data_IF_633361382585
#
_entry.id   IF_633361382585
#
_cell.length_a   1.000
_cell.length_b   1.000
_cell.length_c   1.000
_cell.angle_alpha   90.00
_cell.angle_beta   90.00
_cell.angle_gamma   90.00
#
_symmetry.space_group_name_H-M   'P 1'
#
loop_
_entity.id
_entity.type
_entity.pdbx_description
1 polymer ?
#
# COMPACT_ATOMS: atom_id res chain seq x y z
N UNK A 1 36.32 54.19 10.93
CA UNK A 1 37.38 52.81 11.14
C UNK A 1 36.37 51.69 11.34
N UNK A 2 35.58 51.44 10.75
CA UNK A 2 35.36 50.08 11.01
C UNK A 2 35.00 48.95 9.86
N UNK A 3 36.26 48.03 9.77
CA UNK A 3 36.63 46.72 9.25
C UNK A 3 34.70 45.89 9.49
N UNK A 4 34.06 45.55 8.31
CA UNK A 4 33.32 45.00 8.54
C UNK A 4 33.72 43.49 7.56
N UNK A 5 33.90 42.03 8.18
CA UNK A 5 34.44 41.07 7.95
C UNK A 5 33.40 40.11 7.06
N UNK A 6 33.41 40.06 5.62
CA UNK A 6 32.78 39.08 5.05
C UNK A 6 32.51 38.01 4.99
N UNK A 7 31.50 37.37 5.97
CA UNK A 7 31.55 35.68 5.94
C UNK A 7 31.35 35.21 4.28
N UNK A 8 31.33 34.56 3.88
CA UNK A 8 30.92 33.37 2.85
C UNK A 8 30.01 33.20 3.25
N UNK A 9 28.59 33.41 2.23
CA UNK A 9 27.71 32.10 1.96
C UNK A 9 28.13 30.78 1.17
N UNK A 10 27.88 29.96 1.99
CA UNK A 10 28.10 28.68 1.33
C UNK A 10 26.41 28.55 1.24
N UNK A 11 26.44 28.61 -0.15
CA UNK A 11 24.90 27.78 -0.61
C UNK A 11 25.59 26.31 -0.98
N UNK A 12 24.43 26.11 -0.05
CA UNK A 12 24.30 24.26 -0.32
C UNK A 12 23.32 24.00 -1.73
N UNK A 13 24.35 23.64 -2.50
CA UNK A 13 23.28 22.65 -3.53
C UNK A 13 22.87 21.70 -3.02
N UNK A 14 21.79 21.75 -2.64
CA UNK A 14 21.01 20.43 -2.65
C UNK A 14 20.66 19.66 -3.52
N UNK A 15 21.12 18.95 -3.96
CA UNK A 15 21.03 18.08 -5.23
C UNK A 15 20.28 17.29 -5.11
N UNK A 16 18.99 17.43 -5.40
CA UNK A 16 17.79 15.70 -5.50
C UNK A 16 18.33 14.99 -6.46
N UNK A 17 18.64 14.23 -6.05
CA UNK A 17 19.13 12.90 -7.01
C UNK A 17 17.73 12.17 -7.05
N UNK A 18 16.90 12.35 -8.52
CA UNK A 18 15.87 11.64 -8.74
C UNK A 18 16.53 10.55 -9.05
N UNK A 19 16.66 9.13 -8.53
CA UNK A 19 16.61 7.78 -8.86
C UNK A 19 15.95 7.99 -10.00
N UNK A 20 15.90 7.69 -11.31
CA UNK A 20 15.06 6.48 -12.12
C UNK A 20 15.39 5.57 -12.07
N UNK A 21 14.58 4.79 -11.63
CA UNK A 21 15.32 3.08 -11.93
C UNK A 21 15.45 2.62 -13.35
N UNK A 22 17.06 2.96 -13.36
CA UNK A 22 17.15 3.00 -15.31
C UNK A 22 17.81 1.09 -15.59
N UNK A 23 16.66 0.65 -16.41
CA UNK A 23 16.81 -0.77 -16.43
C UNK A 23 18.33 -0.41 -17.29
N UNK A 24 19.05 -1.60 -16.92
CA UNK A 24 20.71 -1.85 -17.88
C UNK A 24 20.28 -2.78 -19.09
N UNK A 25 20.28 -2.56 -20.26
CA UNK A 25 20.22 -3.16 -21.26
C UNK A 25 21.20 -3.97 -20.98
N UNK A 26 21.28 -5.30 -20.63
CA UNK A 26 22.17 -6.31 -21.15
C UNK A 26 21.91 -7.04 -22.51
N UNK A 27 23.24 -6.61 -23.07
CA UNK A 27 23.37 -7.82 -24.52
C UNK A 27 23.55 -9.29 -24.16
N UNK A 28 22.59 -9.81 -25.06
CA UNK A 28 22.67 -11.74 -24.72
C UNK A 28 24.06 -12.17 -25.28
N UNK A 29 24.82 -12.35 -24.49
CA UNK A 29 26.17 -12.95 -25.34
C UNK A 29 25.75 -14.88 -25.56
N UNK A 30 25.65 -15.15 -26.82
CA UNK A 30 25.44 -16.27 -27.07
C UNK A 30 26.63 -17.22 -27.27
N UNK A 31 25.89 -18.43 -26.23
CA UNK A 31 27.25 -19.55 -26.15
C UNK A 31 26.40 -21.28 -26.28
N UNK A 32 27.11 -22.35 -26.79
CA UNK A 32 26.44 -23.30 -27.87
C UNK A 32 25.98 -24.07 -26.73
N UNK A 33 25.32 -24.73 -28.11
CA UNK A 33 24.35 -25.74 -27.52
C UNK A 33 25.01 -27.01 -27.21
N UNK A 34 24.37 -27.95 -26.50
CA UNK A 34 24.70 -28.96 -25.96
C UNK A 34 23.35 -30.27 -26.11
N UNK A 35 22.98 -31.32 -26.88
CA UNK A 35 22.16 -32.18 -27.15
C UNK A 35 22.16 -33.19 -25.75
N UNK A 36 20.84 -32.92 -25.43
CA UNK A 36 20.47 -34.22 -25.03
C UNK A 36 20.38 -35.23 -25.34
N UNK A 37 20.39 -36.43 -23.89
CA UNK A 37 20.72 -37.76 -23.69
C UNK A 37 19.45 -37.92 -22.73
N UNK A 38 18.64 -39.23 -23.32
CA UNK A 38 17.14 -39.56 -23.24
C UNK A 38 17.16 -40.55 -22.43
N UNK A 39 15.82 -40.51 -21.24
CA UNK A 39 15.28 -41.52 -20.33
C UNK A 39 15.38 -41.65 -18.98
N UNK A 40 14.89 -41.21 -18.48
CA UNK A 40 13.88 -42.20 -17.62
C UNK A 40 12.82 -41.25 -16.98
N UNK A 41 11.18 -42.25 -17.43
CA UNK A 41 10.15 -41.97 -16.53
C UNK A 41 9.62 -41.58 -15.25
N UNK A 42 9.36 -41.22 -14.37
CA UNK A 42 8.48 -41.44 -13.17
C UNK A 42 7.61 -40.61 -13.38
N UNK A 43 6.46 -40.70 -13.53
CA UNK A 43 5.21 -39.71 -13.36
C UNK A 43 4.80 -40.03 -11.78
N UNK A 44 4.96 -38.98 -10.94
CA UNK A 44 3.93 -38.45 -9.34
C UNK A 44 3.44 -37.22 -10.08
N UNK A 45 2.17 -37.50 -9.93
CA UNK A 45 1.27 -36.37 -10.09
C UNK A 45 1.11 -35.35 -8.71
N UNK A 46 1.55 -34.13 -9.33
CA UNK A 46 1.19 -33.13 -8.40
C UNK A 46 -0.18 -33.14 -8.08
N UNK A 47 -0.79 -32.75 -6.61
CA UNK A 47 -1.89 -32.59 -6.37
C UNK A 47 -2.68 -31.08 -7.08
N UNK A 48 -3.45 -31.17 -7.79
CA UNK A 48 -4.50 -30.04 -8.63
C UNK A 48 -5.20 -29.46 -6.83
N UNK A 49 -4.48 -29.03 -6.62
CA UNK A 49 -5.60 -27.96 -5.45
C UNK A 49 -6.93 -27.50 -6.66
N UNK A 50 -7.85 -28.66 -6.19
CA UNK A 50 -9.28 -27.78 -6.87
C UNK A 50 -9.67 -26.79 -6.10
N UNK A 51 -10.08 -25.90 -7.29
CA UNK A 51 -11.10 -24.78 -7.32
C UNK A 51 -12.33 -25.13 -6.02
N UNK A 52 -11.93 -25.07 -4.58
CA UNK A 52 -13.47 -24.96 -3.70
C UNK A 52 -14.31 -24.44 -4.17
N UNK A 53 -15.23 -24.75 -4.31
CA UNK A 53 -16.83 -24.00 -4.91
C UNK A 53 -17.31 -23.48 -3.53
N UNK A 54 -17.29 -22.86 -3.81
CA UNK A 54 -18.02 -22.34 -2.20
C UNK A 54 -19.33 -23.08 -2.05
N UNK A 55 -19.62 -23.44 -0.79
CA UNK A 55 -20.93 -24.41 -0.57
C UNK A 55 -21.85 -23.56 -0.62
N UNK A 56 -22.94 -24.30 -1.41
CA UNK A 56 -24.38 -23.52 -2.02
C UNK A 56 -24.83 -23.38 -0.05
N UNK A 57 -24.61 -22.30 0.31
CA UNK A 57 -25.26 -21.47 1.46
C UNK A 57 -25.29 -20.79 2.34
N UNK A 58 -23.63 -20.55 1.94
CA UNK A 58 -23.07 -19.04 2.88
C UNK A 58 -23.31 -17.86 2.78
N UNK A 59 -24.62 -17.28 2.94
CA UNK A 59 -24.76 -15.81 2.62
C UNK A 59 -23.79 -14.95 3.29
N UNK A 60 -22.66 -15.51 4.17
CA UNK A 60 -21.86 -14.46 4.79
C UNK A 60 -20.75 -14.54 3.57
N UNK A 61 -20.99 -13.18 3.52
CA UNK A 61 -19.84 -12.54 2.58
C UNK A 61 -19.39 -11.66 3.55
N UNK A 62 -17.83 -11.82 4.03
CA UNK A 62 -17.47 -10.98 5.00
C UNK A 62 -16.11 -10.23 3.79
N UNK A 63 -16.64 -8.88 3.65
CA UNK A 63 -16.08 -8.44 3.37
C UNK A 63 -14.93 -7.22 3.68
N UNK A 64 -14.49 -7.24 5.14
CA UNK A 64 -13.71 -6.63 5.51
C UNK A 64 -12.95 -7.54 6.35
N UNK A 65 -11.75 -7.48 6.64
CA UNK A 65 -11.32 -8.18 7.61
C UNK A 65 -11.91 -7.46 8.50
N UNK A 66 -11.59 -8.35 9.81
CA UNK A 66 -12.66 -8.13 11.27
C UNK A 66 -12.54 -6.99 11.64
N UNK A 67 -14.14 -5.89 11.14
CA UNK A 67 -14.53 -4.62 11.86
C UNK A 67 -13.86 -4.08 12.71
N UNK A 68 -13.21 -5.33 13.66
CA UNK A 68 -12.84 -4.68 15.44
C UNK A 68 -11.60 -4.60 15.46
N UNK A 69 -10.81 -5.16 14.01
CA UNK A 69 -9.14 -5.20 14.27
C UNK A 69 -8.66 -3.41 13.58
N UNK A 70 -7.65 -3.37 13.83
CA UNK A 70 -6.50 -2.14 12.99
C UNK A 70 -6.08 -3.27 11.98
N UNK A 71 -6.05 -2.45 10.64
CA UNK A 71 -5.26 -3.44 9.57
C UNK A 71 -4.60 -2.27 9.20
N UNK A 72 -3.42 -3.36 8.46
CA UNK A 72 -2.29 -2.68 8.21
C UNK A 72 -2.08 -3.42 7.13
N UNK A 73 -1.58 -2.61 5.93
CA UNK A 73 -1.21 -2.69 4.55
C UNK A 73 0.47 -2.81 4.22
N UNK A 74 1.04 -3.88 3.72
CA UNK A 74 2.50 -4.20 3.78
C UNK A 74 2.41 -4.57 2.62
N UNK A 75 3.30 -3.64 1.87
CA UNK A 75 3.40 -3.55 0.36
C UNK A 75 5.27 -4.52 0.43
N UNK A 76 5.71 -5.13 -0.03
CA UNK A 76 7.11 -5.35 -0.02
C UNK A 76 7.49 -5.08 -1.43
N UNK A 77 8.55 -4.17 -1.51
CA UNK A 77 8.31 -3.64 -2.95
C UNK A 77 8.88 -4.43 -4.24
N UNK A 78 8.69 -4.25 -5.00
CA UNK A 78 9.34 -5.13 -6.64
C UNK A 78 8.47 -6.20 -6.34
N UNK A 79 8.94 -7.47 -7.46
CA UNK A 79 8.36 -8.34 -7.53
C UNK A 79 8.26 -9.22 -9.01
N UNK A 80 7.87 -10.77 -8.90
CA UNK A 80 7.79 -11.46 -9.86
C UNK A 80 8.85 -11.40 -11.27
N UNK A 81 8.83 -11.54 -12.16
CA UNK A 81 9.81 -12.08 -13.25
C UNK A 81 10.66 -10.67 -13.78
N UNK A 82 10.09 -9.92 -13.93
CA UNK A 82 10.59 -8.63 -14.36
C UNK A 82 11.41 -7.71 -13.39
N UNK A 83 10.35 -7.19 -12.68
CA UNK A 83 10.87 -6.06 -11.39
C UNK A 83 11.53 -6.99 -10.01
N UNK A 84 12.90 -6.69 -10.30
CA UNK A 84 13.88 -6.89 -9.17
C UNK A 84 14.21 -5.79 -8.08
N UNK A 85 13.86 -4.42 -8.29
CA UNK A 85 14.44 -3.67 -7.94
C UNK A 85 16.21 -3.33 -7.79
N UNK A 86 16.51 -3.71 -6.93
CA UNK A 86 17.74 -3.78 -7.35
C UNK A 86 18.72 -5.03 -7.64
N UNK A 87 19.30 -5.23 -8.63
CA UNK A 87 19.95 -6.73 -8.63
C UNK A 87 22.03 -6.52 -7.64
N UNK A 88 21.37 -7.63 -7.08
CA UNK A 88 22.89 -7.72 -6.38
C UNK A 88 23.82 -7.53 -6.68
N UNK A 89 24.63 -6.76 -6.40
CA UNK A 89 25.71 -5.43 -6.97
C UNK A 89 27.22 -7.01 -7.35
N UNK A 90 27.05 -7.80 -6.25
CA UNK A 90 28.25 -8.88 -5.88
C UNK A 90 27.51 -9.84 -6.89
N UNK A 91 26.69 -10.00 -7.66
CA UNK A 91 26.04 -10.76 -8.66
C UNK A 91 25.71 -12.24 -8.17
N UNK A 92 25.40 -12.17 -6.78
CA UNK A 92 25.47 -13.27 -5.75
C UNK A 92 24.25 -14.11 -6.26
N UNK A 93 23.36 -13.54 -7.20
CA UNK A 93 22.01 -13.99 -7.65
C UNK A 93 20.68 -13.66 -6.89
N UNK A 94 19.43 -13.70 -7.33
CA UNK A 94 17.84 -13.29 -7.22
C UNK A 94 17.76 -13.46 -5.59
N UNK A 95 18.35 -14.44 -5.08
CA UNK A 95 17.98 -14.44 -3.47
C UNK A 95 18.35 -13.49 -2.48
N UNK A 96 19.45 -12.35 -3.31
CA UNK A 96 19.85 -11.31 -2.81
C UNK A 96 19.48 -9.74 -3.70
N UNK A 97 18.60 -10.32 -4.39
CA UNK A 97 17.71 -8.97 -5.31
C UNK A 97 17.16 -8.19 -3.86
N UNK A 98 16.82 -7.37 -4.46
CA UNK A 98 15.76 -6.40 -3.44
C UNK A 98 14.08 -6.57 -3.20
N UNK A 99 14.10 -7.47 -4.10
CA UNK A 99 12.39 -8.00 -4.34
C UNK A 99 12.11 -9.37 -3.48
N UNK A 100 13.20 -9.82 -3.17
CA UNK A 100 13.32 -10.58 -2.19
C UNK A 100 13.49 -10.34 -0.83
N UNK A 101 14.44 -9.19 -0.44
CA UNK A 101 14.71 -8.89 0.89
C UNK A 101 13.67 -8.23 1.32
N UNK A 102 13.21 -7.31 0.53
CA UNK A 102 12.08 -6.69 0.87
C UNK A 102 10.46 -7.78 1.53
N UNK A 103 10.27 -8.87 0.48
CA UNK A 103 9.33 -9.53 0.80
C UNK A 103 9.93 -10.70 2.08
N UNK A 104 10.93 -10.60 2.44
CA UNK A 104 11.50 -11.83 3.92
C UNK A 104 11.80 -10.70 5.13
N UNK A 105 11.52 -9.23 4.93
CA UNK A 105 11.68 -8.36 6.18
C UNK A 105 9.57 -8.64 6.18
N UNK A 106 9.07 -8.37 5.26
CA UNK A 106 7.58 -7.83 4.94
C UNK A 106 6.62 -8.75 5.67
N UNK A 107 7.67 -10.44 5.28
CA UNK A 107 6.69 -11.80 6.31
C UNK A 107 7.16 -11.45 8.01
N UNK A 108 8.23 -11.27 8.04
CA UNK A 108 8.86 -10.89 9.44
C UNK A 108 8.05 -10.18 10.47
N UNK A 109 7.64 -8.66 9.72
CA UNK A 109 6.73 -7.26 9.74
C UNK A 109 5.38 -8.14 10.54
N UNK A 110 4.58 -8.68 9.37
CA UNK A 110 3.21 -9.36 9.61
C UNK A 110 3.28 -10.78 10.74
N UNK A 111 4.15 -11.18 10.81
CA UNK A 111 4.53 -11.99 11.90
C UNK A 111 4.39 -11.43 13.34
N UNK A 112 5.23 -10.30 13.26
CA UNK A 112 5.19 -9.40 14.17
C UNK A 112 3.84 -8.88 14.80
N UNK A 113 3.18 -7.76 13.66
CA UNK A 113 1.87 -6.86 13.70
C UNK A 113 0.85 -8.70 14.01
N UNK A 114 0.71 -9.59 13.41
CA UNK A 114 -0.60 -10.51 14.08
C UNK A 114 -0.51 -11.21 15.34
N UNK A 115 1.32 -10.98 15.94
CA UNK A 115 1.22 -11.63 17.17
C UNK A 115 0.77 -10.31 18.03
N UNK A 116 0.07 -9.14 18.10
CA UNK A 116 -0.35 -8.18 18.53
C UNK A 116 -1.73 -8.34 18.15
N UNK A 117 -2.38 -8.99 17.17
CA UNK A 117 -3.65 -8.84 17.26
C UNK A 117 -4.01 -7.94 16.00
N UNK A 118 -3.10 -7.37 15.28
CA UNK A 118 -3.54 -6.33 14.25
C UNK A 118 -3.71 -7.26 13.02
N UNK A 119 -4.43 -6.94 12.13
CA UNK A 119 -5.12 -7.72 10.72
C UNK A 119 -3.52 -6.87 9.58
N UNK A 120 -3.30 -8.27 9.31
CA UNK A 120 -2.42 -7.73 7.88
C UNK A 120 -2.82 -8.14 6.71
N UNK A 121 -3.03 -6.63 5.74
CA UNK A 121 -3.02 -7.75 4.05
C UNK A 121 -1.52 -7.51 3.69
N UNK A 122 -0.53 -8.69 3.45
CA UNK A 122 0.11 -8.44 2.58
C UNK A 122 0.15 -8.20 1.11
N UNK A 123 0.19 -7.26 0.30
CA UNK A 123 0.01 -6.55 -1.01
C UNK A 123 0.79 -7.68 -2.03
N UNK A 124 1.67 -8.49 -1.60
CA UNK A 124 2.61 -9.67 -1.96
C UNK A 124 2.54 -10.50 -1.24
N UNK A 125 2.51 -11.67 -0.99
CA UNK A 125 3.16 -12.80 -0.04
C UNK A 125 4.22 -13.76 -0.96
N UNK A 126 4.19 -13.96 -2.03
CA UNK A 126 5.03 -14.37 -2.95
C UNK A 126 5.90 -13.58 -3.78
N UNK A 127 6.93 -14.36 -4.67
CA UNK A 127 7.96 -13.32 -5.77
C UNK A 127 6.82 -13.54 -6.93
N UNK A 128 5.67 -12.24 -7.21
CA UNK A 128 4.76 -12.30 -7.81
C UNK A 128 5.01 -10.92 -8.27
N UNK A 129 4.15 -10.50 -10.03
CA UNK A 129 3.98 -9.54 -10.33
C UNK A 129 2.14 -8.89 -10.17
N UNK A 130 1.42 -8.65 -9.32
CA UNK A 130 -0.16 -8.46 -9.42
C UNK A 130 -0.81 -8.03 -10.80
N UNK A 131 -0.25 -7.28 -11.57
CA UNK A 131 -0.59 -6.78 -12.66
C UNK A 131 -0.48 -7.56 -13.95
N UNK A 132 0.52 -8.79 -13.71
CA UNK A 132 0.97 -9.95 -14.67
C UNK A 132 2.26 -9.99 -15.01
N UNK A 133 2.78 -10.88 -15.48
CA UNK A 133 4.29 -11.50 -15.36
C UNK A 133 4.54 -12.31 -17.01
N UNK A 134 3.46 -12.07 -17.19
CA UNK A 134 3.70 -12.76 -19.06
C UNK A 134 4.46 -12.16 -19.91
N UNK A 135 5.82 -12.81 -19.97
CA UNK A 135 6.68 -12.32 -21.26
C UNK A 135 7.91 -13.66 -21.61
N UNK A 136 6.74 -13.94 -22.57
CA UNK A 136 7.43 -15.43 -23.05
C UNK A 136 8.84 -15.64 -23.31
N UNK A 137 9.39 -14.32 -24.32
CA UNK A 137 10.58 -14.45 -24.97
C UNK A 137 11.74 -13.73 -23.52
N UNK A 138 11.73 -13.41 -22.45
CA UNK A 138 12.18 -13.34 -21.47
C UNK A 138 12.58 -14.48 -20.35
N UNK A 139 10.93 -15.49 -20.91
CA UNK A 139 10.91 -16.89 -19.87
C UNK A 139 10.32 -16.63 -18.76
N UNK A 140 9.89 -15.36 -19.05
CA UNK A 140 8.79 -15.34 -18.12
C UNK A 140 6.85 -15.75 -18.27
N UNK A 141 6.62 -16.81 -17.14
CA UNK A 141 4.97 -17.16 -18.05
C UNK A 141 3.96 -17.11 -16.86
N UNK A 142 4.45 -16.13 -16.60
CA UNK A 142 3.02 -15.76 -15.76
C UNK A 142 1.83 -15.21 -16.01
N UNK A 143 0.55 -14.77 -15.36
CA UNK A 143 -0.34 -14.41 -15.94
C UNK A 143 -0.40 -13.40 -17.16
N UNK A 144 -1.51 -13.06 -17.79
CA UNK A 144 -1.05 -11.90 -18.61
C UNK A 144 -1.64 -11.09 -17.94
N UNK A 145 -0.44 -9.74 -18.76
CA UNK A 145 -0.98 -8.45 -18.31
C UNK A 145 -2.25 -7.62 -18.37
N UNK A 146 -2.66 -6.81 -17.08
CA UNK A 146 -3.86 -5.97 -17.18
C UNK A 146 -3.42 -4.64 -17.21
N UNK A 147 -4.44 -3.94 -17.59
CA UNK A 147 -4.60 -2.65 -17.73
C UNK A 147 -5.48 -2.17 -15.92
N UNK A 148 -4.48 -2.14 -15.18
CA UNK A 148 -5.01 -1.66 -14.19
C UNK A 148 -5.53 -0.36 -13.97
N UNK A 149 -4.62 0.08 -13.96
CA UNK A 149 -4.43 1.68 -14.18
C UNK A 149 -5.40 2.45 -14.81
N UNK A 150 -6.65 2.05 -16.19
CA UNK A 150 -7.04 2.15 -17.22
C UNK A 150 -6.45 3.40 -18.12
N UNK A 151 -5.36 3.24 -18.52
CA UNK A 151 -4.70 4.12 -19.26
C UNK A 151 -4.82 3.49 -20.55
N UNK A 152 -5.34 2.24 -21.12
CA UNK A 152 -5.25 1.86 -22.19
C UNK A 152 -4.03 1.04 -22.79
N UNK A 153 -2.99 0.98 -21.85
CA UNK A 153 -1.55 0.18 -22.24
C UNK A 153 -1.33 -0.64 -21.09
N UNK A 154 -1.78 -2.08 -21.37
CA UNK A 154 -1.80 -3.06 -19.98
C UNK A 154 0.02 -3.31 -19.99
N UNK A 155 0.52 -3.80 -19.03
CA UNK A 155 1.99 -4.55 -18.08
C UNK A 155 2.64 -3.00 -17.94
N UNK A 156 3.96 -3.95 -18.32
CA UNK A 156 4.86 -3.33 -18.20
C UNK A 156 6.16 -2.92 -19.32
N UNK A 157 5.86 -1.66 -19.40
CA UNK A 157 6.73 -0.56 -20.71
C UNK A 157 8.19 -1.06 -20.48
N UNK A 158 8.98 -1.35 -21.83
CA UNK A 158 9.91 -1.36 -21.72
C UNK A 158 10.82 -0.53 -22.04
N UNK A 159 10.06 0.66 -22.50
CA UNK A 159 10.82 1.73 -23.10
C UNK A 159 10.95 2.65 -22.23
N UNK A 160 9.91 3.12 -21.24
CA UNK A 160 9.41 4.36 -20.33
C UNK A 160 9.54 4.72 -19.35
N UNK A 161 10.06 5.55 -18.89
CA UNK A 161 9.37 5.62 -17.01
C UNK A 161 8.19 4.92 -16.24
N UNK A 162 7.47 4.60 -16.89
CA UNK A 162 6.07 4.17 -17.28
C UNK A 162 6.13 2.81 -16.37
N UNK A 163 7.16 2.10 -16.52
CA UNK A 163 6.94 0.40 -16.53
C UNK A 163 6.37 -0.18 -15.47
N UNK A 164 5.83 1.01 -14.43
CA UNK A 164 5.35 -0.40 -13.41
C UNK A 164 4.24 0.52 -12.83
N UNK A 165 3.24 0.63 -13.60
CA UNK A 165 2.02 1.81 -13.56
C UNK A 165 0.63 1.26 -12.80
N UNK A 166 0.71 0.29 -13.52
CA UNK A 166 -0.11 -1.21 -13.31
C UNK A 166 0.01 -1.72 -12.61
N UNK A 167 1.23 -2.19 -11.92
CA UNK A 167 1.46 -2.63 -10.63
C UNK A 167 1.50 -2.42 -9.44
N UNK A 168 2.22 -0.61 -9.73
CA UNK A 168 1.62 0.02 -8.67
C UNK A 168 0.35 -0.06 -8.16
N UNK A 169 -0.33 0.18 -9.11
CA UNK A 169 -2.12 1.01 -9.20
C UNK A 169 -2.56 -0.59 -8.40
N UNK A 170 -2.33 -1.61 -8.95
CA UNK A 170 -2.87 -3.11 -8.31
C UNK A 170 -2.39 -3.03 -6.82
N UNK A 171 -1.09 -2.33 -6.56
CA UNK A 171 -0.47 -2.67 -4.78
C UNK A 171 -1.65 -1.78 -4.19
N UNK A 172 -1.34 -0.38 -4.41
CA UNK A 172 -2.82 0.51 -3.95
C UNK A 172 -4.05 0.29 -4.12
N UNK A 173 -5.08 -0.57 -4.85
CA UNK A 173 -6.39 -0.58 -4.99
C UNK A 173 -6.33 -1.85 -3.80
N UNK A 174 -5.46 -2.66 -3.87
CA UNK A 174 -6.02 -4.11 -2.83
C UNK A 174 -5.46 -2.99 -1.56
N UNK A 175 -4.77 -2.17 -0.90
CA UNK A 175 -4.81 -1.91 0.07
C UNK A 175 -5.67 -0.49 0.38
N UNK A 176 -6.38 -0.19 -0.94
CA UNK A 176 -7.74 0.32 -0.43
C UNK A 176 -8.92 -0.65 -0.08
N UNK A 177 -8.98 -1.64 -0.85
CA UNK A 177 -9.77 -2.96 -1.03
C UNK A 177 -9.72 -3.10 0.63
N UNK A 178 -8.85 -3.60 1.39
CA UNK A 178 -8.56 -3.59 2.50
C UNK A 178 -9.11 -3.19 3.45
N UNK A 179 -9.24 -1.61 3.61
CA UNK A 179 -9.69 -0.35 4.35
C UNK A 179 -8.33 -0.41 5.09
N UNK A 180 -7.32 -0.44 4.50
CA UNK A 180 -6.05 -0.31 5.41
C UNK A 180 -6.01 0.54 6.32
N UNK A 181 -5.65 1.07 7.80
CA UNK A 181 -5.57 1.86 8.54
C UNK A 181 -4.05 2.64 8.23
N UNK A 182 -3.13 1.74 7.51
CA UNK A 182 -1.92 2.26 7.12
C UNK A 182 -1.16 1.54 6.23
N UNK A 183 -0.81 2.09 4.94
CA UNK A 183 -0.10 1.08 4.23
C UNK A 183 1.63 1.64 4.37
N UNK A 184 2.42 0.52 4.34
CA UNK A 184 3.82 0.72 4.47
C UNK A 184 4.36 0.10 3.15
N UNK A 185 5.35 0.33 2.01
CA UNK A 185 5.94 -0.04 1.21
C UNK A 185 7.48 -0.24 2.21
N UNK A 186 8.04 -1.22 1.56
CA UNK A 186 9.05 -1.58 2.31
C UNK A 186 9.99 -1.34 0.73
N UNK A 187 11.73 -0.57 0.79
CA UNK A 187 12.05 -0.63 -0.08
C UNK A 187 13.59 -0.76 0.21
N UNK A 188 14.65 -0.85 -0.47
CA UNK A 188 16.26 -0.65 -0.52
C UNK A 188 17.13 -0.08 -1.18
N UNK A 189 17.56 1.11 -0.74
CA UNK A 189 18.15 2.18 -1.78
C UNK A 189 19.08 1.54 -2.20
N UNK A 190 19.57 2.07 -3.55
CA UNK A 190 20.95 2.22 -4.28
C UNK A 190 21.00 3.44 -4.84
N UNK A 191 21.70 4.09 -3.80
CA UNK A 191 22.35 5.40 -4.61
C UNK A 191 23.50 5.68 -5.25
N UNK A 192 23.41 6.51 -5.97
CA UNK A 192 23.82 6.95 -7.55
C UNK A 192 24.36 8.59 -7.14
N UNK A 193 25.69 8.65 -7.54
CA UNK A 193 26.27 9.30 -7.79
C UNK A 193 27.29 9.93 -9.27
N UNK A 194 26.78 11.23 -10.29
CA UNK A 194 27.55 10.86 -11.55
C UNK A 194 26.97 9.39 -12.23
N UNK A 195 26.43 8.54 -12.21
CA UNK A 195 25.79 7.47 -12.55
C UNK A 195 26.57 6.04 -12.49
N UNK A 196 28.09 6.49 -11.06
CA UNK A 196 28.55 5.49 -10.09
C UNK A 196 27.46 5.07 -9.04
N UNK A 197 27.29 3.71 -8.82
CA UNK A 197 27.24 3.12 -7.17
C UNK A 197 27.80 3.76 -6.11
N UNK A 198 27.27 4.51 -4.90
CA UNK A 198 27.82 5.17 -3.97
C UNK A 198 27.65 3.83 -2.94
N UNK A 199 28.96 3.80 -2.54
CA UNK A 199 28.81 2.50 -0.93
C UNK A 199 29.06 3.65 -0.08
N UNK A 200 27.37 3.42 0.60
CA UNK A 200 26.83 4.20 1.92
C UNK A 200 26.00 3.48 2.86
N UNK A 201 26.08 3.51 3.66
CA UNK A 201 24.68 2.76 4.92
C UNK A 201 23.86 3.64 5.12
N UNK A 202 22.71 3.69 4.95
CA UNK A 202 21.60 4.49 5.23
C UNK A 202 20.48 4.26 5.11
N UNK A 203 19.32 4.74 5.88
CA UNK A 203 17.59 4.81 5.77
C UNK A 203 16.85 5.95 5.63
N UNK A 204 16.22 6.19 4.87
CA UNK A 204 15.59 7.49 4.56
C UNK A 204 13.87 6.90 4.29
N UNK A 205 12.93 7.65 4.52
CA UNK A 205 11.43 7.19 4.75
C UNK A 205 10.63 8.52 4.08
N UNK A 206 9.82 8.15 3.03
CA UNK A 206 9.39 9.29 1.82
C UNK A 206 7.78 9.60 2.39
N UNK A 207 7.13 10.19 2.38
CA UNK A 207 5.90 10.36 2.46
C UNK A 207 5.44 11.34 1.11
N UNK A 208 3.95 11.64 1.85
CA UNK A 208 3.18 12.97 0.94
C UNK A 208 2.56 13.98 2.08
N UNK A 209 3.02 15.22 1.82
CA UNK A 209 1.73 16.57 2.79
C UNK A 209 0.48 16.75 1.37
N UNK A 210 0.07 16.24 0.35
CA UNK A 210 -0.40 16.91 -0.47
C UNK A 210 -2.43 15.70 -0.64
N UNK A 211 -1.74 14.78 0.40
CA UNK A 211 -3.31 14.11 0.66
C UNK A 211 -4.41 14.96 1.85
N UNK A 212 -5.67 14.55 2.25
CA UNK A 212 -6.37 15.24 2.59
C UNK A 212 -6.27 15.22 4.41
N UNK A 213 -5.44 13.69 4.65
CA UNK A 213 -4.55 13.37 6.09
C UNK A 213 -3.15 13.89 5.64
N UNK A 214 -2.29 14.32 5.10
CA UNK A 214 -1.14 14.49 4.15
C UNK A 214 -0.14 14.52 6.01
N UNK A 215 0.35 15.87 5.98
CA UNK A 215 1.71 16.28 6.88
C UNK A 215 0.92 15.69 8.44
N UNK A 216 -0.45 15.54 8.49
CA UNK A 216 -1.00 15.55 9.95
C UNK A 216 -1.10 14.06 10.51
N UNK A 217 -1.22 13.05 9.37
CA UNK A 217 -1.03 11.96 9.55
C UNK A 217 0.43 11.11 8.78
N UNK A 218 0.76 11.54 7.35
CA UNK A 218 1.86 10.80 6.93
C UNK A 218 2.90 11.23 7.35
N UNK A 219 3.60 12.54 8.00
CA UNK A 219 4.50 12.82 8.21
C UNK A 219 5.13 12.17 9.66
N UNK A 220 3.77 11.84 10.90
CA UNK A 220 4.21 11.21 11.57
C UNK A 220 4.46 9.76 11.87
N UNK A 221 3.75 9.13 10.63
CA UNK A 221 3.94 7.87 10.63
C UNK A 221 5.30 7.39 9.81
N UNK A 222 5.95 8.47 8.65
CA UNK A 222 7.13 8.21 8.70
C UNK A 222 7.74 8.47 9.52
N UNK A 223 8.13 9.33 10.29
CA UNK A 223 8.90 10.21 11.81
C UNK A 223 9.19 8.48 12.21
N UNK A 224 7.85 8.34 12.74
CA UNK A 224 8.02 7.05 13.94
C UNK A 224 8.46 5.62 13.32
N UNK A 225 8.12 5.60 11.52
CA UNK A 225 9.02 4.28 10.84
C UNK A 225 10.34 4.16 11.01
N UNK A 226 11.17 5.80 10.51
CA UNK A 226 12.32 5.62 10.45
C UNK A 226 13.00 5.80 11.56
N UNK A 227 12.68 6.95 12.54
CA UNK A 227 13.22 6.36 13.94
C UNK A 227 13.02 4.45 14.51
N UNK A 228 12.23 4.22 14.04
CA UNK A 228 12.59 2.57 14.76
C UNK A 228 13.54 1.83 13.87
N UNK A 229 13.33 2.05 12.27
CA UNK A 229 14.35 1.16 11.85
C UNK A 229 15.70 2.03 11.89
N UNK A 230 16.04 3.04 12.36
CA UNK A 230 17.27 3.66 12.40
C UNK A 230 17.74 3.16 13.47
N UNK A 231 17.16 2.87 14.92
CA UNK A 231 17.03 2.52 16.18
C UNK A 231 17.52 0.81 16.14
N UNK A 232 16.90 0.08 15.25
CA UNK A 232 17.34 -1.03 15.44
C UNK A 232 17.70 -1.49 14.48
N UNK A 233 18.14 -1.42 13.31
CA UNK A 233 18.77 -1.58 12.18
C UNK A 233 20.40 -0.78 12.87
N UNK A 234 20.32 -0.03 13.24
CA UNK A 234 21.70 0.65 13.92
C UNK A 234 22.10 0.17 15.53
N UNK A 235 21.11 -0.80 16.24
CA UNK A 235 21.96 -1.55 17.02
C UNK A 235 22.44 -3.22 16.56
N UNK A 236 22.38 -3.82 15.27
CA UNK A 236 22.83 -4.38 15.10
C UNK A 236 24.28 -4.91 13.90
N UNK A 237 24.14 -3.16 13.29
CA UNK A 237 25.49 -2.71 12.77
C UNK A 237 26.79 -2.51 13.14
N UNK A 238 27.56 -3.19 12.87
CA UNK A 238 29.10 -3.07 13.07
C UNK A 238 29.78 -1.89 12.14
N UNK A 239 28.91 -1.04 11.31
CA UNK A 239 29.79 -0.25 10.75
C UNK A 239 28.74 1.25 10.84
N UNK A 240 29.54 2.39 9.94
CA UNK A 240 28.85 3.50 10.42
C UNK A 240 27.42 3.66 9.31
N UNK A 241 26.38 3.98 9.76
CA UNK A 241 25.27 3.73 8.88
C UNK A 241 24.83 5.62 9.26
N UNK A 242 24.35 6.37 8.10
CA UNK A 242 23.30 7.14 8.11
C UNK A 242 21.66 7.13 8.18
N UNK A 243 21.57 8.57 9.16
CA UNK A 243 19.98 8.64 9.03
C UNK A 243 19.56 9.32 8.09
N UNK A 244 19.36 9.86 7.27
CA UNK A 244 18.48 10.92 5.67
C UNK A 244 17.23 11.15 6.36
N UNK A 245 16.63 10.29 7.78
CA UNK A 245 15.38 11.16 7.64
C UNK A 245 14.06 10.64 7.02
N UNK A 246 13.49 12.01 6.85
CA UNK A 246 12.35 11.85 5.83
C UNK A 246 12.08 12.90 5.38
N UNK A 247 11.35 12.25 3.99
CA UNK A 247 11.23 13.53 3.17
C UNK A 247 10.01 13.41 1.71
N UNK A 248 9.40 14.96 2.20
CA UNK A 248 8.31 14.46 1.27
C UNK A 248 8.38 14.30 -0.12
N UNK A 249 7.74 13.13 -0.79
CA UNK A 249 8.09 13.03 -2.01
C UNK A 249 6.59 12.24 -2.78
N UNK A 250 6.38 12.41 -4.30
CA UNK A 250 5.67 12.06 -3.97
C UNK A 250 5.92 10.51 -5.53
N UNK A 251 6.08 9.65 -4.65
CA UNK A 251 6.23 8.09 -5.30
C UNK A 251 4.74 8.24 -5.43
N UNK A 252 4.73 7.18 -6.88
CA UNK A 252 3.54 6.25 -7.47
C UNK A 252 2.77 5.97 -6.00
N UNK A 253 2.89 5.44 -5.11
CA UNK A 253 2.22 4.54 -3.98
C UNK A 253 1.96 5.40 -3.25
N UNK A 254 2.28 6.63 -3.06
CA UNK A 254 2.06 7.66 -1.55
C UNK A 254 1.38 8.96 -1.75
N UNK A 255 1.71 9.21 -3.40
CA UNK A 255 1.34 9.94 -4.25
C UNK A 255 -0.11 10.31 -4.51
N UNK A 256 -0.91 11.56 -4.13
CA UNK A 256 -2.52 11.36 -4.58
C UNK A 256 -2.91 11.26 -5.81
N UNK A 257 -4.26 11.14 -6.37
CA UNK A 257 -4.60 10.90 -7.57
C UNK A 257 -4.16 11.91 -8.44
N UNK A 258 -3.89 12.02 -9.75
CA UNK A 258 -4.11 13.03 -10.87
C UNK A 258 -5.32 13.65 -11.13
N UNK A 259 -5.65 14.58 -10.38
CA UNK A 259 -7.09 15.01 -10.54
C UNK A 259 -6.81 16.16 -11.46
N UNK A 260 -6.00 16.98 -11.66
CA UNK A 260 -4.99 17.73 -13.04
C UNK A 260 -3.98 17.53 -13.15
N UNK A 261 -3.32 18.06 -14.43
CA UNK A 261 -2.10 18.40 -14.68
C UNK A 261 -2.14 19.81 -14.70
N UNK A 262 -1.35 20.43 -13.50
CA UNK A 262 -0.88 21.73 -13.32
C UNK A 262 0.87 22.03 -14.13
N UNK A 263 1.05 23.29 -14.36
CA UNK A 263 3.00 23.64 -14.93
C UNK A 263 3.39 23.34 -13.88
N UNK A 264 3.27 23.04 -12.47
CA UNK A 264 3.85 22.51 -11.61
C UNK A 264 4.02 21.42 -11.31
N UNK A 265 3.34 20.45 -12.11
CA UNK A 265 3.59 18.83 -12.08
C UNK A 265 3.34 18.94 -13.79
N UNK A 266 4.52 18.68 -14.27
CA UNK A 266 4.53 18.67 -15.91
C UNK A 266 4.59 17.06 -16.19
N UNK A 267 4.78 16.29 -14.94
CA UNK A 267 4.79 14.71 -15.24
C UNK A 267 3.27 14.15 -15.00
N UNK A 268 2.19 14.04 -15.70
CA UNK A 268 1.11 13.41 -15.07
C UNK A 268 1.53 11.97 -15.25
N UNK A 269 2.70 10.97 -15.57
CA UNK A 269 3.42 9.89 -15.67
C UNK A 269 3.52 9.31 -14.10
N UNK A 270 3.63 9.82 -13.19
CA UNK A 270 4.23 9.82 -11.89
C UNK A 270 2.95 9.55 -11.28
N UNK A 271 2.16 9.99 -11.21
CA UNK A 271 0.69 9.66 -9.98
C UNK A 271 0.02 9.15 -10.30
N UNK A 272 -1.16 8.05 -9.12
CA UNK A 272 -1.86 7.06 -9.61
C UNK A 272 -2.71 8.03 -9.96
N UNK A 273 -3.44 6.98 -10.83
CA UNK A 273 -4.83 7.31 -11.01
C UNK A 273 -5.98 7.31 -9.82
N UNK A 274 -5.94 6.23 -9.08
CA UNK A 274 -6.61 6.50 -7.80
C UNK A 274 -5.30 6.13 -6.83
N UNK A 275 -5.62 7.17 -5.63
CA UNK A 275 -4.69 7.24 -4.62
C UNK A 275 -4.81 6.42 -3.87
N UNK A 276 -4.06 5.95 -2.55
CA UNK A 276 -4.06 5.86 -1.19
C UNK A 276 -5.28 6.39 -0.51
N UNK A 277 -6.27 5.40 0.35
CA UNK A 277 -7.33 5.86 0.98
C UNK A 277 -7.02 6.35 2.54
N UNK A 278 -5.80 5.73 2.98
CA UNK A 278 -5.00 5.69 4.09
C UNK A 278 -3.84 6.75 4.19
N UNK A 279 -3.40 6.95 5.49
CA UNK A 279 -1.64 7.13 5.45
C UNK A 279 -0.76 6.19 4.43
N UNK A 280 -0.20 7.01 4.21
CA UNK A 280 1.15 5.71 3.42
C UNK A 280 2.23 6.04 3.31
N UNK A 281 3.05 5.29 3.18
CA UNK A 281 4.52 5.68 3.01
C UNK A 281 5.44 4.78 2.40
N UNK A 282 7.10 5.04 2.21
CA UNK A 282 7.62 4.38 1.32
C UNK A 282 8.93 4.55 2.14
N UNK A 283 9.56 3.48 3.23
CA UNK A 283 10.63 3.48 3.99
C UNK A 283 11.93 2.67 2.63
N UNK A 284 12.90 3.37 2.67
CA UNK A 284 14.29 2.55 2.30
C UNK A 284 15.01 2.56 3.50
N UNK A 285 14.65 1.16 3.96
CA UNK A 285 15.02 0.70 5.20
C UNK A 285 16.56 0.69 5.26
N UNK A 286 17.75 0.35 3.95
CA UNK A 286 18.72 0.26 3.99
C UNK A 286 19.13 0.63 2.92
N UNK A 287 20.79 0.43 2.17
CA UNK A 287 21.46 0.41 1.30
C UNK A 287 21.96 -0.98 1.08
N UNK A 288 21.90 -1.43 -0.80
CA UNK A 288 21.80 -2.13 -1.16
C UNK A 288 23.80 -2.34 -1.37
N UNK A 289 24.43 -0.89 -2.26
CA UNK A 289 25.28 -0.84 -2.36
C UNK A 289 26.52 -0.50 -1.39
N UNK A 290 26.11 -0.76 -0.25
CA UNK A 290 27.39 -1.15 0.51
C UNK A 290 26.95 -2.37 0.80
N UNK A 291 28.33 -3.27 0.81
CA UNK A 291 28.64 -5.06 0.89
C UNK A 291 28.10 -5.39 2.03
N UNK A 292 28.51 -4.63 3.31
CA UNK A 292 28.23 -5.05 4.90
C UNK A 292 26.69 -4.62 5.19
N UNK A 293 25.98 -3.64 4.43
CA UNK A 293 24.60 -3.77 5.00
C UNK A 293 24.02 -4.65 4.17
N UNK A 294 24.39 -4.83 3.03
CA UNK A 294 23.79 -6.04 1.87
C UNK A 294 23.68 -7.01 2.35
N UNK A 295 24.92 -7.82 3.48
CA UNK A 295 24.47 -9.04 4.01
C UNK A 295 24.24 -8.99 5.40
N UNK A 296 23.71 -7.44 5.63
CA UNK A 296 23.24 -7.24 7.17
C UNK A 296 22.18 -7.87 6.56
N UNK A 297 20.98 -6.81 5.69
CA UNK A 297 19.72 -6.83 5.35
C UNK A 297 19.66 -8.44 4.87
N UNK A 298 20.28 -9.31 4.21
CA UNK A 298 20.25 -10.39 3.73
C UNK A 298 20.43 -11.42 4.71
N UNK A 299 20.83 -11.19 6.13
CA UNK A 299 20.79 -11.86 7.28
C UNK A 299 19.11 -11.81 8.23
N UNK A 300 19.29 -13.40 9.10
CA UNK A 300 17.93 -12.99 9.59
C UNK A 300 17.94 -12.17 10.66
N UNK A 301 19.26 -11.91 11.42
CA UNK A 301 19.68 -10.86 12.24
C UNK A 301 18.80 -9.63 11.82
N UNK A 302 19.47 -8.79 10.83
CA UNK A 302 19.56 -7.77 10.01
C UNK A 302 17.59 -7.56 9.75
N UNK A 303 17.13 -8.79 9.04
CA UNK A 303 15.69 -8.84 8.76
C UNK A 303 14.38 -8.93 9.97
N UNK A 304 15.12 -9.04 11.44
CA UNK A 304 14.75 -9.53 12.56
C UNK A 304 14.35 -7.79 12.97
N UNK A 305 15.82 -7.03 12.44
CA UNK A 305 16.06 -5.58 13.08
C UNK A 305 14.85 -4.70 12.98
N UNK A 306 15.21 -4.90 11.05
CA UNK A 306 14.56 -4.47 10.14
C UNK A 306 12.66 -4.08 10.95
N UNK A 307 12.52 -5.63 10.75
CA UNK A 307 10.89 -5.96 11.12
C UNK A 307 10.88 -5.45 12.20
N UNK A 308 11.63 -5.04 13.48
CA UNK A 308 11.43 -4.61 14.86
C UNK A 308 11.26 -3.30 14.66
N UNK A 309 11.75 -2.68 14.13
CA UNK A 309 11.95 -1.19 14.08
C UNK A 309 10.82 -0.37 13.46
N UNK A 310 10.14 -1.52 11.55
CA UNK A 310 9.16 -0.87 10.88
C UNK A 310 7.96 -1.60 12.22
N UNK A 311 7.69 -2.15 12.84
CA UNK A 311 7.25 -2.44 13.98
C UNK A 311 6.65 -1.35 14.71
N UNK A 312 7.86 -0.84 15.52
CA UNK A 312 7.69 -0.14 16.64
C UNK A 312 7.28 1.20 16.19
N UNK A 313 7.47 1.40 15.24
CA UNK A 313 7.19 2.83 14.39
C UNK A 313 5.82 2.75 14.29
N UNK A 314 5.64 1.87 13.69
CA UNK A 314 3.80 1.27 13.29
C UNK A 314 3.17 1.28 14.65
N UNK A 315 3.30 1.15 15.91
CA UNK A 315 2.81 0.47 16.94
C UNK A 315 2.46 2.16 17.51
N UNK A 316 3.91 2.92 17.58
CA UNK A 316 4.04 4.31 17.76
C UNK A 316 3.23 5.20 17.53
N UNK A 317 2.81 4.99 15.99
CA UNK A 317 2.14 5.67 15.61
C UNK A 317 0.48 5.87 15.99
N UNK A 318 0.07 4.30 15.77
CA UNK A 318 -1.05 3.58 16.28
C UNK A 318 -1.31 4.55 17.48
N UNK A 319 -0.44 4.31 18.62
CA UNK A 319 -0.60 4.48 19.44
C UNK A 319 -0.67 6.07 19.64
N UNK A 320 -0.59 6.61 18.93
CA UNK A 320 -0.27 8.16 18.63
C UNK A 320 -1.82 8.71 18.21
N UNK A 321 -1.98 8.30 17.62
CA UNK A 321 -3.55 8.42 16.61
C UNK A 321 -4.94 8.84 17.89
N UNK A 322 -5.38 9.91 18.26
CA UNK A 322 -6.38 10.11 19.14
C UNK A 322 -7.87 9.88 18.40
N UNK A 323 -7.90 9.96 17.16
CA UNK A 323 -9.26 9.93 16.53
C UNK A 323 -8.51 9.42 15.65
N UNK A 324 -9.48 7.85 15.85
CA UNK A 324 -9.94 6.90 14.44
C UNK A 324 -10.98 5.84 15.04
N UNK A 325 -11.11 5.48 13.54
CA UNK A 325 -12.14 4.94 13.57
C UNK A 325 -12.51 3.43 12.21
N UNK A 326 -12.91 2.62 12.76
CA UNK A 326 -13.12 1.45 11.78
C UNK A 326 -14.49 1.73 11.40
N UNK A 327 -14.86 1.20 10.39
CA UNK A 327 -16.26 1.45 9.75
C UNK A 327 -16.26 0.07 8.76
N UNK A 328 -17.69 -1.06 8.88
CA UNK A 328 -17.61 -1.84 8.24
C UNK A 328 -18.81 -2.79 8.37
N UNK A 329 -19.32 -3.29 7.52
CA UNK A 329 -20.65 -3.87 7.55
C UNK A 329 -20.63 -5.57 8.76
N UNK A 330 -21.73 -5.20 9.53
CA UNK A 330 -22.02 -5.97 10.23
C UNK A 330 -22.73 -7.68 9.53
N UNK A 331 -23.41 -7.25 8.54
CA UNK A 331 -24.41 -8.31 7.80
C UNK A 331 -24.29 -7.15 6.57
N UNK A 332 -24.03 -8.31 5.49
CA UNK A 332 -24.53 -7.84 4.51
C UNK A 332 -25.77 -7.01 4.03
N UNK A 333 -26.02 -6.83 3.06
CA UNK A 333 -27.65 -6.38 2.73
C UNK A 333 -28.45 -7.64 2.22
N UNK A 334 -29.62 -7.92 1.75
CA UNK A 334 -30.16 -8.96 1.14
C UNK A 334 -30.20 -8.90 -0.43
N UNK A 335 -28.88 -9.77 -0.92
CA UNK A 335 -28.58 -9.82 -2.38
C UNK A 335 -27.46 -9.23 -2.73
N UNK A 336 -26.15 -8.77 -1.27
CA UNK A 336 -24.95 -8.53 -1.47
C UNK A 336 -24.43 -9.73 -2.00
N UNK A 337 -23.40 -9.30 -3.37
CA UNK A 337 -22.32 -9.96 -3.92
C UNK A 337 -21.03 -9.86 -3.43
N UNK A 338 -19.93 -11.07 -2.92
CA UNK A 338 -18.37 -10.48 -2.81
C UNK A 338 -17.85 -10.60 -4.35
N UNK A 339 -17.11 -9.63 -4.45
CA UNK A 339 -15.84 -9.41 -5.72
C UNK A 339 -14.56 -10.09 -5.47
N UNK A 340 -14.14 -11.23 -5.85
CA UNK A 340 -12.98 -11.67 -5.72
C UNK A 340 -11.81 -10.50 -5.40
N UNK A 341 -11.30 -10.78 -4.44
CA UNK A 341 -9.52 -10.11 -3.80
C UNK A 341 -8.63 -10.11 -4.46
N UNK A 342 -8.54 -10.99 -5.51
CA UNK A 342 -7.53 -11.37 -6.47
C UNK A 342 -6.84 -10.35 -7.67
N UNK A 343 -7.59 -9.06 -7.20
CA UNK A 343 -6.63 -8.11 -8.15
C UNK A 343 -7.51 -7.96 -9.65
N UNK A 344 -8.32 -8.88 -9.95
CA UNK A 344 -8.57 -9.32 -11.40
C UNK A 344 -9.90 -8.08 -11.68
N UNK A 345 -10.61 -7.30 -10.83
CA UNK A 345 -11.49 -6.16 -11.01
C UNK A 345 -11.36 -5.27 -9.83
N UNK A 346 -12.58 -4.25 -10.13
CA UNK A 346 -12.63 -3.23 -8.89
C UNK A 346 -13.14 -3.87 -7.66
N UNK A 347 -13.01 -3.45 -6.65
CA UNK A 347 -13.04 -4.93 -5.69
C UNK A 347 -13.96 -3.80 -4.75
N UNK A 348 -15.31 -4.47 -4.47
CA UNK A 348 -16.52 -4.03 -3.90
C UNK A 348 -17.32 -4.88 -3.80
N UNK A 349 -18.47 -4.85 -2.71
CA UNK A 349 -19.45 -5.10 -2.87
C UNK A 349 -20.84 -4.65 -3.67
N UNK A 350 -21.54 -5.24 -4.45
CA UNK A 350 -22.43 -5.10 -5.06
C UNK A 350 -23.29 -5.35 -3.95
N UNK A 351 -24.30 -4.00 -4.21
CA UNK A 351 -25.28 -4.34 -3.26
C UNK A 351 -26.84 -4.02 -4.58
N UNK A 352 -27.46 -4.87 -3.95
CA UNK A 352 -28.74 -5.11 -4.60
C UNK A 352 -29.78 -3.01 -3.98
N UNK A 353 -31.11 -3.05 -5.03
CA UNK A 353 -31.25 -1.80 -4.49
C UNK A 353 -31.35 -1.55 -2.91
N UNK A 354 -31.15 -0.18 -2.66
CA UNK A 354 -30.70 -0.06 -0.99
C UNK A 354 -32.27 -0.05 -0.04
N UNK A 355 -33.47 0.07 -1.09
CA UNK A 355 -34.81 -0.27 -0.05
C UNK A 355 -34.87 -1.69 0.26
N UNK A 356 -34.16 -2.95 0.27
CA UNK A 356 -34.42 -3.93 0.31
C UNK A 356 -34.10 -4.61 1.76
N UNK A 357 -33.42 -3.71 2.16
CA UNK A 357 -33.06 -3.68 3.91
C UNK A 357 -32.32 -3.01 4.53
N UNK A 358 -32.30 -2.57 5.88
CA UNK A 358 -32.02 -1.71 6.57
C UNK A 358 -30.32 -2.10 6.63
N UNK A 359 -29.13 -1.16 6.32
CA UNK A 359 -27.80 -1.86 6.37
C UNK A 359 -27.49 -1.94 7.87
N UNK A 360 -26.80 -2.71 8.29
CA UNK A 360 -25.95 -2.69 9.44
C UNK A 360 -24.91 -2.64 9.29
N UNK A 361 -24.39 -1.15 9.78
CA UNK A 361 -23.07 -1.32 10.34
C UNK A 361 -22.44 -1.18 11.36
N UNK A 362 -21.30 -1.82 11.47
CA UNK A 362 -20.10 -1.42 13.02
C UNK A 362 -19.37 -0.30 12.91
N UNK A 363 -19.44 0.22 13.59
CA UNK A 363 -18.05 1.59 13.98
C UNK A 363 -17.67 0.99 15.61
N UNK A 364 -16.16 0.79 15.06
CA UNK A 364 -15.16 0.46 16.36
C UNK A 364 -14.57 1.88 16.38
N UNK A 365 -14.11 2.36 17.26
CA UNK A 365 -12.98 3.38 18.04
C UNK A 365 -11.72 2.06 17.79
N UNK A 366 -10.78 2.72 17.05
CA UNK A 366 -9.52 2.23 16.79
C UNK A 366 -8.50 3.28 17.53
N UNK A 367 -8.53 4.27 17.76
CA UNK A 367 -8.56 5.97 18.28
C UNK A 367 -8.08 5.27 19.89
N UNK A 368 -6.93 6.22 20.47
CA UNK A 368 -6.80 6.56 21.75
C UNK A 368 -7.58 7.31 22.63
N UNK A 369 -8.47 8.20 21.93
CA UNK A 369 -9.36 8.98 22.97
C UNK A 369 -11.16 8.76 22.71
N UNK A 370 -11.85 8.65 23.48
CA UNK A 370 -13.00 8.47 23.58
C UNK A 370 -13.73 9.43 21.84
N UNK A 371 -14.57 8.42 21.09
CA UNK A 371 -16.08 8.97 20.38
C UNK A 371 -17.09 9.61 21.38
N UNK A 372 -17.24 11.11 20.86
CA UNK A 372 -18.11 11.58 21.49
C UNK A 372 -19.64 11.20 21.69
N UNK A 373 -20.20 10.99 22.54
CA UNK A 373 -21.48 11.00 22.41
C UNK A 373 -22.25 12.18 21.51
N UNK A 374 -23.06 11.40 20.44
CA UNK A 374 -23.71 12.47 19.71
C UNK A 374 -22.95 12.63 18.25
N UNK A 375 -22.16 11.72 17.71
CA UNK A 375 -21.04 11.45 16.61
C UNK A 375 -22.07 10.80 16.04
N UNK A 376 -22.19 11.22 14.44
CA UNK A 376 -22.74 10.64 13.28
C UNK A 376 -22.59 9.88 12.42
N UNK A 377 -23.05 8.54 11.72
CA UNK A 377 -22.50 8.33 10.56
C UNK A 377 -23.10 9.28 9.46
N UNK A 378 -22.00 9.62 8.44
CA UNK A 378 -22.88 10.28 7.48
C UNK A 378 -22.00 9.37 6.36
N UNK A 379 -23.19 9.42 5.14
CA UNK A 379 -23.47 9.12 3.63
C UNK A 379 -23.78 9.71 3.08
N UNK A 380 -22.89 9.28 1.62
CA UNK A 380 -23.56 10.02 -0.16
C UNK A 380 -22.95 8.89 -0.96
N UNK A 381 -23.68 9.11 -1.71
CA UNK A 381 -23.59 8.11 -3.75
C UNK A 381 -23.01 9.23 -4.45
N UNK A 382 -21.85 8.82 -4.97
CA UNK A 382 -21.79 9.20 -6.54
C UNK A 382 -22.10 8.25 -7.71
N UNK A 383 -22.14 8.17 -8.79
CA UNK A 383 -22.59 7.87 -9.87
C UNK A 383 -21.35 7.59 -10.42
N UNK A 384 -20.32 6.59 -10.91
CA UNK A 384 -18.99 6.51 -11.00
C UNK A 384 -18.56 5.06 -11.39
N UNK A 385 -17.79 4.89 -12.48
CA UNK A 385 -17.11 3.77 -12.74
C UNK A 385 -16.45 3.20 -12.15
N UNK A 386 -15.58 4.08 -11.42
CA UNK A 386 -14.65 4.08 -10.60
C UNK A 386 -14.59 2.91 -9.42
N UNK A 387 -13.52 1.91 -8.71
CA UNK A 387 -13.47 0.90 -8.14
C UNK A 387 -13.70 1.42 -6.81
N UNK A 388 -13.44 2.53 -6.18
CA UNK A 388 -13.83 3.53 -5.32
C UNK A 388 -13.30 5.00 -5.34
N UNK A 389 -13.76 5.67 -4.33
CA UNK A 389 -13.73 7.21 -4.72
C UNK A 389 -12.51 7.66 -3.59
N UNK A 390 -11.60 8.44 -4.02
CA UNK A 390 -10.77 9.40 -3.18
C UNK A 390 -11.23 10.22 -2.64
N UNK A 391 -11.87 10.98 -2.64
CA UNK A 391 -13.15 12.23 -1.98
C UNK A 391 -14.63 11.33 -1.81
N UNK A 392 -14.97 12.13 -1.07
CA UNK A 392 -16.39 11.73 -0.49
C UNK A 392 -16.95 12.61 -1.72
N UNK A 393 -18.73 12.13 -2.00
CA UNK A 393 -19.34 12.57 -2.56
C UNK A 393 -19.63 14.15 -2.38
N UNK A 394 -20.12 14.79 -3.36
CA UNK A 394 -20.55 16.51 -2.81
C UNK A 394 -21.59 16.48 -1.82
N UNK A 395 -22.47 15.54 -1.82
CA UNK A 395 -23.92 15.27 -0.99
C UNK A 395 -23.49 14.31 0.10
N UNK A 396 -23.64 14.62 1.29
CA UNK A 396 -23.35 14.04 2.39
C UNK A 396 -24.43 14.31 3.21
N UNK A 397 -25.79 13.40 3.92
CA UNK A 397 -25.99 13.34 5.01
C UNK A 397 -25.95 12.24 6.30
N UNK A 398 -26.68 12.56 7.35
CA UNK A 398 -26.51 12.01 8.18
C UNK A 398 -27.38 10.94 8.24
N UNK A 399 -27.11 9.59 8.74
CA UNK A 399 -27.55 8.24 8.40
C UNK A 399 -27.79 7.54 9.46
N UNK A 400 -28.98 6.95 10.00
CA UNK A 400 -28.69 5.78 11.21
C UNK A 400 -29.29 7.42 12.63
N UNK A 401 -28.85 6.82 13.92
CA UNK A 401 -29.07 7.40 15.21
C UNK A 401 -27.77 7.65 15.57
N UNK A 402 -27.53 8.64 15.93
CA UNK A 402 -26.37 9.43 16.84
C UNK A 402 -25.56 7.95 17.66
N UNK A 403 -24.46 8.55 17.70
CA UNK A 403 -23.62 7.36 18.63
C UNK A 403 -23.54 7.02 19.81
N UNK A 404 -23.93 6.34 20.52
CA UNK A 404 -23.37 6.66 22.07
C UNK A 404 -21.57 7.04 22.36
N UNK A 405 -21.05 7.41 23.34
CA UNK A 405 -20.08 7.73 23.58
C UNK A 405 -19.22 6.17 23.25
N UNK A 406 -17.33 6.50 22.59
CA UNK A 406 -16.85 5.26 22.44
C UNK A 406 -15.92 4.98 23.01
N UNK A 407 -15.41 4.36 24.42
CA UNK A 407 -14.26 4.19 24.88
C UNK A 407 -13.58 3.47 23.56
N UNK A 408 -12.34 3.74 23.83
CA UNK A 408 -10.99 3.03 22.60
C UNK A 408 -11.23 1.33 22.76
N UNK A 409 -11.15 0.88 21.59
CA UNK A 409 -11.32 -0.67 21.66
C UNK A 409 -12.83 -1.16 21.33
N UNK A 410 -14.15 0.10 21.62
CA UNK A 410 -15.01 -0.47 21.83
C UNK A 410 -15.92 0.00 20.59
N UNK A 411 -16.94 -1.02 20.28
CA UNK A 411 -17.69 -1.08 18.82
C UNK A 411 -19.45 -0.81 19.17
N UNK A 412 -19.76 -0.57 18.11
CA UNK A 412 -21.71 -0.53 18.20
C UNK A 412 -21.58 -0.68 16.94
N UNK A 413 -23.23 -1.46 16.82
CA UNK A 413 -23.97 -1.90 15.79
C UNK A 413 -25.31 -1.12 15.41
N UNK A 414 -24.41 0.30 14.30
CA UNK A 414 -25.72 1.11 13.72
C UNK A 414 -26.92 0.51 12.46
N UNK A 415 -28.32 0.98 13.18
CA UNK A 415 -28.43 0.03 11.67
C UNK A 415 -28.83 1.57 11.07
N UNK A 416 -28.63 1.30 9.40
CA UNK A 416 -28.86 2.26 8.41
C UNK A 416 -29.57 2.64 7.71
N UNK A 417 -30.37 3.48 7.61
CA UNK A 417 -31.41 3.16 5.86
C UNK A 417 -30.57 4.66 4.94
N UNK A 418 -30.29 3.71 4.10
CA UNK A 418 -29.52 4.59 2.95
C UNK A 418 -30.03 5.21 2.05
N UNK A 419 -29.73 6.72 1.79
CA UNK A 419 -30.60 7.02 0.89
C UNK A 419 -30.48 6.56 -0.38
N UNK A 420 -31.83 6.71 -0.95
CA UNK A 420 -31.67 5.92 -2.47
C UNK A 420 -30.34 6.31 -3.52
N UNK A 421 -29.33 4.81 -4.14
CA UNK A 421 -28.54 5.42 -5.16
C UNK A 421 -29.22 6.28 -6.41
N UNK A 422 -28.37 7.29 -7.03
CA UNK A 422 -28.61 7.92 -7.75
C UNK A 422 -28.84 6.58 -9.44
N UNK A 423 -29.65 7.73 -10.27
CA UNK A 423 -29.97 6.62 -11.71
C UNK A 423 -29.32 6.20 -12.35
N UNK A 424 -27.77 5.34 -12.05
CA UNK A 424 -26.84 5.58 -13.35
C UNK A 424 -26.81 3.99 -13.23
N UNK A 425 -26.24 3.35 -13.84
CA UNK A 425 -25.48 1.71 -14.02
C UNK A 425 -24.80 1.22 -13.02
N UNK A 426 -24.15 2.23 -12.29
CA UNK A 426 -22.72 1.50 -11.30
C UNK A 426 -22.80 3.45 -10.20
N UNK A 427 -23.09 3.24 -9.00
CA UNK A 427 -22.91 4.31 -8.34
C UNK A 427 -22.08 3.52 -6.66
N UNK A 428 -21.43 4.33 -6.04
CA UNK A 428 -20.70 3.97 -5.25
C UNK A 428 -21.56 4.53 -4.12
N UNK A 429 -21.32 3.91 -2.68
CA UNK A 429 -21.72 4.48 -1.34
C UNK A 429 -20.69 5.14 -0.82
N UNK A 430 -20.45 5.83 -0.20
CA UNK A 430 -19.51 6.44 1.03
C UNK A 430 -20.18 6.84 2.36
N UNK A 431 -19.33 6.11 3.39
CA UNK A 431 -19.71 5.96 4.69
C UNK A 431 -18.60 6.08 5.58
N UNK A 432 -18.69 7.55 6.14
CA UNK A 432 -17.70 7.78 7.17
C UNK A 432 -18.50 8.24 8.75
N UNK A 433 -17.78 8.68 9.92
CA UNK A 433 -17.98 9.27 10.63
C UNK A 433 -17.84 10.68 10.92
N UNK A 434 -19.05 11.26 11.27
CA UNK A 434 -18.71 12.73 11.32
C UNK A 434 -18.44 13.27 13.09
N UNK A 435 -17.34 13.54 13.35
CA UNK A 435 -17.36 14.02 14.83
C UNK A 435 -17.04 15.36 14.97
N UNK A 436 -17.86 16.11 15.37
CA UNK A 436 -17.74 17.82 15.70
C UNK A 436 -17.99 18.15 14.06
N UNK A 437 -17.43 18.75 13.97
CA UNK A 437 -17.38 19.57 12.37
C UNK A 437 -16.30 18.82 10.82
N UNK A 438 -15.46 17.54 11.16
CA UNK A 438 -14.81 16.87 10.63
C UNK A 438 -15.21 15.79 10.34
N UNK A 439 -14.65 15.05 9.28
CA UNK A 439 -14.90 13.77 9.10
C UNK A 439 -13.91 13.10 9.53
N UNK A 440 -14.20 11.69 10.32
CA UNK A 440 -12.71 11.06 10.00
C UNK A 440 -12.03 10.64 9.15
N UNK A 441 -12.64 10.71 8.55
CA UNK A 441 -11.66 10.31 6.71
C UNK A 441 -11.00 11.29 6.59
N UNK A 442 -11.23 12.37 6.98
CA UNK A 442 -9.75 13.52 7.08
C UNK A 442 -8.86 13.31 7.81
N UNK A 443 -8.79 12.86 8.79
CA UNK A 443 -8.05 11.89 9.52
C UNK A 443 -7.26 10.45 9.20
N UNK A 444 -7.68 10.23 7.96
CA UNK A 444 -6.83 9.21 7.70
C UNK A 444 -7.44 7.40 8.24
N UNK A 445 -8.76 7.97 8.66
CA UNK A 445 -9.54 6.53 9.22
C UNK A 445 -10.33 6.40 7.64
N UNK A 446 -9.90 5.02 7.06
CA UNK A 446 -10.81 4.77 5.83
C UNK A 446 -12.60 4.84 5.61
N UNK A 447 -13.54 5.76 4.69
CA UNK A 447 -14.87 5.26 4.52
C UNK A 447 -14.79 4.01 4.06
N UNK A 448 -16.16 3.35 4.46
CA UNK A 448 -16.48 2.51 4.38
C UNK A 448 -17.55 2.71 2.73
N UNK A 449 -16.72 1.85 1.67
CA UNK A 449 -17.15 2.44 0.30
C UNK A 449 -17.92 0.72 -0.27
N UNK A 450 -19.00 0.92 -1.09
CA UNK A 450 -19.72 -0.15 -1.48
C UNK A 450 -20.78 0.11 -2.91
N UNK A 451 -19.99 -0.50 -3.92
CA UNK A 451 -20.98 -0.67 -5.10
C UNK A 451 -22.37 -1.06 -5.39
N UNK A 452 -23.26 0.01 -5.67
CA UNK A 452 -24.05 -0.42 -5.96
C UNK A 452 -24.10 -0.57 -7.70
N UNK A 453 -24.87 -1.42 -8.33
CA UNK A 453 -25.29 -1.85 -10.14
C UNK A 453 -26.58 -2.15 -10.34
N UNK A 454 -26.99 -0.87 -10.92
CA UNK A 454 -28.38 -1.44 -11.54
C UNK A 454 -28.40 -2.44 -12.30
N UNK A 455 -29.45 -3.47 -11.84
CA UNK A 455 -29.79 -4.57 -12.93
C UNK A 455 -30.30 -4.43 -14.34
#
# INVERSE_FOLDING_TARGET
>A
MTDRSRRPLLTGLTAVLLVACGAQTASPSVSPTRTPDASSTASEASPTVGAVEPAPGSDSVVYAPNPAAIVVAIDAGHGGCLDWGVPDPSERGVQLAEKTLTLEIARRLRDRLEAEGVTVVMIRDDDVALAGDLYPDLGCNGPPWRDVNGDGEAGFDPEGAVRTRDELQARLDLANLAQADALLSIHINSPFDGGQSIEIAFSETFYTDETPWGAEMTEPLARAVQDGVVAELGAVADYERGDRGITAHNFYLVAPPLFETTPERPDPVKQPTRGALMPTILSEVGSITLRDEHDLLASPEGQDAVAAGLFDGLAAFMGAREQAVRIGLEEAPIGARPVPMDGSGPPYVATPAPDASPWRIRVTNTGTAAIAQGSHLIAGWEATDEPYLYLPPAQLGEVGEPLPALDPGESVVVTVDMPPPPQADRALAWISLRDGASTLAEHGSPALQLAHLAH
#
